data_IF_890376180931
#
_entry.id   IF_890376180931
#
_cell.length_a   1.000
_cell.length_b   1.000
_cell.length_c   1.000
_cell.angle_alpha   90.00
_cell.angle_beta   90.00
_cell.angle_gamma   90.00
#
_symmetry.space_group_name_H-M   'P 1'
#
loop_
_entity.id
_entity.type
_entity.pdbx_description
1 polymer ?
#
# COMPACT_ATOMS: atom_id res chain seq x y z
N UNK A 1 16.01 15.62 -14.59
CA UNK A 1 15.40 14.34 -13.55
C UNK A 1 14.12 13.70 -13.44
N UNK A 2 13.86 12.76 -14.20
CA UNK A 2 12.20 12.45 -14.34
C UNK A 2 11.78 12.18 -12.66
N UNK A 3 10.85 12.87 -11.95
CA UNK A 3 9.67 12.52 -10.49
C UNK A 3 9.38 11.21 -10.49
N UNK A 4 9.36 10.31 -10.02
CA UNK A 4 8.42 9.04 -9.29
C UNK A 4 7.36 9.10 -10.32
N UNK A 5 6.52 9.94 -10.41
CA UNK A 5 5.01 10.01 -10.52
C UNK A 5 5.13 10.14 -11.99
N UNK A 6 6.16 11.00 -12.68
CA UNK A 6 6.48 10.93 -14.17
C UNK A 6 6.84 9.39 -14.69
N UNK A 7 8.06 8.58 -14.00
CA UNK A 7 8.49 7.71 -14.80
C UNK A 7 6.80 6.75 -14.92
N UNK A 8 6.21 7.07 -13.31
CA UNK A 8 4.90 5.85 -13.35
C UNK A 8 3.53 6.24 -14.57
N UNK A 9 3.50 7.57 -14.87
CA UNK A 9 2.60 7.78 -15.67
C UNK A 9 3.19 7.64 -17.56
N UNK A 10 4.29 7.67 -17.52
CA UNK A 10 5.14 6.85 -18.47
C UNK A 10 5.15 5.70 -19.64
N UNK A 11 4.42 4.59 -17.76
CA UNK A 11 4.91 3.41 -18.11
C UNK A 11 3.77 2.77 -18.32
N UNK A 12 4.49 1.66 -19.41
CA UNK A 12 3.75 1.01 -20.38
C UNK A 12 3.10 -0.54 -19.60
N UNK A 13 2.11 -0.33 -19.25
CA UNK A 13 1.40 -0.78 -17.64
C UNK A 13 0.70 -2.40 -18.46
N UNK A 14 0.87 -3.48 -18.05
CA UNK A 14 0.45 -4.55 -18.77
C UNK A 14 -1.00 -4.69 -18.11
N UNK A 15 -1.77 -5.63 -18.88
CA UNK A 15 -3.31 -5.69 -18.27
C UNK A 15 -3.17 -6.72 -17.36
N UNK A 16 -3.69 -6.43 -16.07
CA UNK A 16 -3.56 -7.73 -14.94
C UNK A 16 -3.70 -9.26 -15.13
N UNK A 17 -4.15 -9.51 -15.94
CA UNK A 17 -4.53 -11.01 -16.19
C UNK A 17 -3.12 -11.64 -17.01
N UNK A 18 -2.27 -10.47 -17.65
CA UNK A 18 -1.54 -10.91 -18.14
C UNK A 18 -0.33 -11.02 -17.70
N UNK A 19 -0.65 -10.32 -16.51
CA UNK A 19 0.38 -10.39 -15.30
C UNK A 19 0.00 -12.01 -14.46
N UNK A 20 -1.10 -11.98 -14.10
CA UNK A 20 -1.40 -13.16 -13.19
C UNK A 20 -1.22 -14.56 -14.68
N UNK A 21 -1.63 -14.52 -15.34
CA UNK A 21 -1.14 -15.44 -16.16
C UNK A 21 0.65 -16.04 -16.03
N UNK A 22 1.46 -14.91 -16.19
CA UNK A 22 2.85 -15.26 -15.95
C UNK A 22 3.10 -16.21 -14.66
N UNK A 23 2.36 -16.07 -13.78
CA UNK A 23 2.23 -16.70 -12.18
C UNK A 23 1.56 -17.86 -12.32
N UNK A 24 0.88 -18.13 -13.51
CA UNK A 24 -0.11 -19.08 -13.46
C UNK A 24 -1.27 -19.36 -12.95
N UNK A 25 -1.83 -18.62 -13.08
CA UNK A 25 -3.37 -17.69 -12.20
C UNK A 25 -3.95 -17.64 -13.47
N UNK A 26 -5.12 -18.49 -13.94
CA UNK A 26 -6.32 -18.20 -14.42
C UNK A 26 -6.94 -17.05 -13.92
N UNK A 27 -7.86 -16.58 -15.03
CA UNK A 27 -8.72 -15.71 -15.27
C UNK A 27 -10.18 -15.32 -14.13
N UNK A 28 -10.60 -16.94 -13.68
CA UNK A 28 -11.84 -17.46 -13.29
C UNK A 28 -10.68 -17.40 -11.40
N UNK A 29 -9.30 -17.26 -11.14
CA UNK A 29 -9.33 -16.61 -9.92
C UNK A 29 -8.86 -15.37 -9.47
N UNK A 30 -9.32 -14.14 -10.29
CA UNK A 30 -8.89 -12.94 -10.27
C UNK A 30 -10.26 -12.78 -10.13
N UNK A 31 -10.78 -11.41 -8.99
CA UNK A 31 -11.59 -10.27 -8.75
C UNK A 31 -11.00 -9.14 -9.28
N UNK A 32 -11.69 -8.59 -10.38
CA UNK A 32 -11.11 -7.47 -11.07
C UNK A 32 -10.96 -6.38 -10.92
N UNK A 33 -10.67 -5.59 -10.40
CA UNK A 33 -10.79 -4.00 -10.13
C UNK A 33 -9.83 -3.03 -11.27
N UNK A 34 -10.88 -3.03 -12.46
CA UNK A 34 -10.58 -2.28 -13.52
C UNK A 34 -9.31 -3.56 -14.25
N UNK A 35 -8.26 -2.26 -15.02
CA UNK A 35 -8.00 -2.92 -15.94
C UNK A 35 -6.32 -3.62 -15.26
N UNK A 36 -6.03 -2.78 -14.37
CA UNK A 36 -4.92 -3.05 -14.32
C UNK A 36 -4.50 -3.54 -12.40
N UNK A 37 -5.52 -4.45 -11.77
CA UNK A 37 -5.30 -4.26 -10.29
C UNK A 37 -6.42 -5.75 -10.10
N UNK A 38 -6.66 -6.61 -9.22
CA UNK A 38 -7.22 -7.67 -9.01
C UNK A 38 -7.02 -8.36 -7.61
N UNK A 39 -7.90 -8.65 -6.87
CA UNK A 39 -7.55 -9.67 -5.84
C UNK A 39 -7.61 -11.08 -6.33
N UNK A 40 -7.05 -11.44 -5.08
CA UNK A 40 -7.09 -13.23 -5.13
C UNK A 40 -8.29 -13.84 -4.84
N UNK A 41 -8.76 -14.77 -5.37
CA UNK A 41 -10.05 -15.20 -5.34
C UNK A 41 -9.41 -16.85 -3.42
N UNK A 42 -10.40 -17.12 -3.00
CA UNK A 42 -10.29 -18.16 -2.07
C UNK A 42 -9.81 -19.39 -2.56
N UNK A 43 -10.43 -19.67 -3.65
CA UNK A 43 -10.39 -20.93 -4.75
C UNK A 43 -8.56 -20.74 -4.82
N UNK A 44 -7.95 -19.90 -5.32
CA UNK A 44 -6.57 -19.90 -5.85
C UNK A 44 -5.55 -20.21 -4.64
N UNK A 45 -6.52 -19.72 -3.27
CA UNK A 45 -5.46 -20.28 -1.91
C UNK A 45 -5.63 -21.24 -1.62
N UNK A 46 -6.76 -22.13 -2.05
CA UNK A 46 -7.32 -23.64 -1.19
C UNK A 46 -6.47 -24.48 -2.25
N UNK A 47 -6.15 -23.81 -3.94
CA UNK A 47 -5.35 -24.60 -4.89
C UNK A 47 -3.94 -25.09 -4.32
N UNK A 48 -3.24 -23.68 -3.65
CA UNK A 48 -1.68 -23.34 -3.91
C UNK A 48 -1.25 -24.19 -2.23
N UNK A 49 -2.34 -24.37 -1.40
CA UNK A 49 -2.72 -24.61 -0.19
C UNK A 49 -1.00 -25.96 0.51
N UNK A 50 -1.62 -26.76 -0.52
CA UNK A 50 -0.59 -27.95 -0.80
C UNK A 50 0.89 -27.66 -1.23
N UNK A 51 0.81 -27.24 -2.76
CA UNK A 51 2.10 -26.37 -3.05
C UNK A 51 3.35 -26.92 -2.13
N UNK A 52 4.48 -26.78 -2.87
CA UNK A 52 6.04 -27.01 -1.98
C UNK A 52 6.20 -25.58 -1.83
N UNK A 53 6.61 -24.68 -0.50
CA UNK A 53 6.48 -23.51 -0.37
C UNK A 53 8.20 -23.21 -1.07
N UNK A 54 8.47 -21.76 -1.98
CA UNK A 54 8.78 -20.56 -2.54
C UNK A 54 10.38 -20.59 -1.66
N UNK A 55 10.87 -19.76 -2.39
CA UNK A 55 11.92 -19.59 -1.08
C UNK A 55 11.57 -17.86 -1.17
N UNK A 56 11.48 -17.77 0.81
CA UNK A 56 11.36 -16.33 1.48
C UNK A 56 12.48 -15.65 1.21
N UNK A 57 12.32 -14.52 0.72
CA UNK A 57 13.60 -13.19 1.31
C UNK A 57 12.75 -12.09 1.85
N UNK A 58 13.20 -12.21 3.23
CA UNK A 58 13.01 -10.87 3.93
C UNK A 58 13.84 -9.56 3.68
N UNK A 59 13.16 -8.32 3.14
CA UNK A 59 13.79 -7.21 2.92
C UNK A 59 13.34 -6.36 4.21
N UNK A 60 14.52 -6.30 4.82
CA UNK A 60 14.16 -5.59 6.34
C UNK A 60 15.37 -4.15 6.61
N UNK A 61 15.25 -4.00 7.53
CA UNK A 61 16.38 -2.69 8.07
C UNK A 61 16.18 -2.88 9.88
N UNK A 62 17.46 -2.47 10.00
CA UNK A 62 17.55 -2.49 11.48
C UNK A 62 16.89 -1.72 12.52
N UNK A 63 16.98 -0.05 12.39
CA UNK A 63 16.49 0.78 12.67
C UNK A 63 15.36 1.84 11.47
N UNK A 64 14.45 2.53 12.54
CA UNK A 64 13.54 3.30 11.50
C UNK A 64 14.20 4.83 11.35
N UNK A 65 13.76 5.30 10.18
CA UNK A 65 14.93 6.96 9.68
C UNK A 65 13.36 7.18 9.92
N UNK A 66 13.20 8.59 10.04
CA UNK A 66 12.65 9.80 9.64
C UNK A 66 12.45 10.00 8.07
N UNK A 67 13.21 9.85 7.01
CA UNK A 67 13.32 9.48 5.58
C UNK A 67 12.89 8.36 5.11
N UNK A 68 13.18 7.06 5.87
CA UNK A 68 12.20 5.79 5.35
C UNK A 68 13.92 5.35 5.10
N UNK A 69 13.94 3.77 5.22
CA UNK A 69 15.87 2.84 4.85
C UNK A 69 15.66 2.53 3.27
N UNK A 70 14.46 2.49 2.73
CA UNK A 70 14.38 2.27 1.27
C UNK A 70 13.84 0.74 1.14
N UNK A 71 13.90 0.74 1.64
CA UNK A 71 12.86 -1.45 2.20
C UNK A 71 12.13 -1.40 0.55
N UNK A 72 10.87 -0.89 0.71
CA UNK A 72 10.15 -0.96 -0.63
C UNK A 72 11.11 -0.72 -1.74
N UNK A 73 12.05 0.20 -2.21
CA UNK A 73 11.98 0.40 -3.10
C UNK A 73 13.53 -0.54 -4.16
N UNK A 74 14.17 -1.19 -2.89
CA UNK A 74 14.86 -2.46 -2.73
C UNK A 74 14.45 -3.62 -2.97
N UNK A 75 13.20 -3.85 -2.36
CA UNK A 75 12.29 -5.36 -2.62
C UNK A 75 11.44 -5.30 -4.13
N UNK A 76 11.06 -3.92 -4.63
CA UNK A 76 10.69 -3.79 -5.83
C UNK A 76 12.19 -4.02 -7.11
N UNK A 77 12.83 -3.24 -6.76
CA UNK A 77 14.05 -3.42 -8.11
C UNK A 77 14.72 -4.99 -7.45
N UNK A 78 14.93 -5.78 -6.54
CA UNK A 78 15.10 -6.91 -6.23
C UNK A 78 14.30 -8.40 -7.01
N UNK A 79 12.95 -7.68 -7.00
CA UNK A 79 11.77 -8.45 -7.72
C UNK A 79 11.92 -8.33 -9.00
N UNK A 80 12.59 -6.83 -9.69
CA UNK A 80 12.52 -6.71 -11.06
C UNK A 80 13.63 -7.66 -11.50
N UNK A 81 15.06 -7.30 -10.88
CA UNK A 81 16.20 -8.32 -10.99
C UNK A 81 15.98 -9.77 -11.30
N UNK A 82 15.49 -10.11 -10.49
CA UNK A 82 14.57 -11.78 -10.53
C UNK A 82 14.18 -11.91 -12.20
N UNK A 83 12.51 -11.23 -12.58
CA UNK A 83 12.20 -10.90 -13.63
C UNK A 83 13.05 -10.82 -14.76
N UNK A 84 14.08 -10.39 -14.75
CA UNK A 84 15.27 -10.04 -15.99
C UNK A 84 16.13 -11.14 -16.05
N UNK A 85 16.37 -11.99 -15.04
CA UNK A 85 16.61 -13.03 -14.89
C UNK A 85 16.33 -14.39 -15.04
N UNK A 86 14.98 -14.07 -15.84
CA UNK A 86 13.52 -15.11 -15.80
C UNK A 86 13.20 -15.96 -14.72
N UNK A 87 13.45 -15.76 -13.49
CA UNK A 87 13.35 -16.02 -12.37
C UNK A 87 11.52 -16.26 -12.21
N UNK A 88 10.84 -17.06 -11.82
CA UNK A 88 9.84 -16.52 -10.44
C UNK A 88 9.35 -16.12 -9.78
N UNK A 89 9.27 -14.97 -9.06
CA UNK A 89 9.24 -14.11 -8.21
C UNK A 89 7.88 -13.13 -7.97
N UNK A 90 7.70 -13.21 -7.00
CA UNK A 90 6.38 -12.89 -6.24
C UNK A 90 7.05 -11.62 -5.55
N UNK A 91 6.56 -10.70 -5.51
CA UNK A 91 6.89 -9.64 -4.68
C UNK A 91 5.62 -9.27 -3.24
N UNK A 92 5.85 -9.52 -2.17
CA UNK A 92 5.10 -8.67 -1.49
C UNK A 92 5.35 -7.97 -0.22
N UNK A 93 3.81 -6.76 -0.36
CA UNK A 93 4.46 -5.68 0.01
C UNK A 93 3.38 -5.05 1.21
N UNK A 94 4.02 -4.74 2.49
CA UNK A 94 2.81 -3.55 3.01
C UNK A 94 2.03 -3.10 2.50
N UNK A 95 0.58 -3.23 2.45
CA UNK A 95 0.11 -2.16 2.12
C UNK A 95 0.12 -0.42 2.41
N UNK A 96 0.41 0.39 1.59
CA UNK A 96 0.72 1.77 1.96
C UNK A 96 -0.66 2.62 3.13
N UNK A 97 -0.07 2.77 3.85
CA UNK A 97 -0.95 3.61 4.60
C UNK A 97 -1.19 5.25 4.25
N UNK A 98 -2.14 6.07 4.16
CA UNK A 98 -2.06 7.72 3.99
C UNK A 98 -0.56 8.27 4.00
N UNK A 99 0.26 7.91 4.43
CA UNK A 99 1.66 8.35 4.70
C UNK A 99 2.31 8.55 3.70
N UNK A 100 2.23 8.65 2.13
CA UNK A 100 2.59 9.27 1.12
C UNK A 100 1.94 10.74 0.95
N UNK A 101 0.55 10.62 1.11
CA UNK A 101 -0.37 12.39 0.92
C UNK A 101 -0.40 12.84 2.40
N UNK A 102 0.66 12.40 3.55
CA UNK A 102 0.43 13.45 5.05
C UNK A 102 1.95 12.92 5.65
N UNK A 103 3.25 12.71 4.79
CA UNK A 103 3.89 12.71 5.27
C UNK A 103 5.39 12.54 4.69
N UNK A 104 6.59 12.54 4.67
CA UNK A 104 7.94 12.51 4.36
C UNK A 104 8.38 11.19 3.69
N UNK A 105 7.31 10.73 4.52
CA UNK A 105 7.84 8.54 4.12
C UNK A 105 6.89 8.40 2.73
N UNK A 106 8.41 8.16 1.73
CA UNK A 106 8.40 7.37 0.74
C UNK A 106 6.98 6.71 0.34
N UNK A 107 6.51 6.56 -0.93
CA UNK A 107 5.60 5.52 -1.50
C UNK A 107 5.79 4.63 -1.31
N UNK A 108 4.80 4.11 -0.90
CA UNK A 108 4.60 2.37 -0.36
C UNK A 108 4.86 1.84 -2.15
N UNK A 109 4.76 2.19 -3.40
CA UNK A 109 5.07 1.48 -4.45
C UNK A 109 6.20 1.35 -5.11
N UNK A 110 7.27 2.05 -4.33
CA UNK A 110 8.56 2.29 -4.67
C UNK A 110 9.07 3.75 -5.11
N UNK A 111 9.95 3.66 -5.68
CA UNK A 111 10.83 4.79 -6.57
C UNK A 111 11.49 4.79 -7.25
N UNK A 112 11.53 6.14 -8.19
CA UNK A 112 12.57 5.99 -9.53
C UNK A 112 11.81 5.17 -10.50
N UNK A 113 12.52 4.18 -10.51
CA UNK A 113 12.25 3.06 -12.04
C UNK A 113 12.18 1.65 -11.31
N UNK A 114 12.13 1.63 -9.38
CA UNK A 114 11.72 0.09 -9.06
C UNK A 114 10.37 0.67 -8.69
N UNK A 115 9.53 0.71 -9.05
CA UNK A 115 8.15 0.63 -8.95
C UNK A 115 6.97 -0.23 -9.18
N UNK A 116 6.19 -0.22 -8.51
CA UNK A 116 4.64 -0.99 -8.64
C UNK A 116 3.83 0.12 -9.44
N UNK A 117 3.49 -0.48 -10.61
CA UNK A 117 2.54 0.67 -11.34
C UNK A 117 0.92 0.00 -11.37
N UNK A 118 -0.51 0.62 -10.98
CA UNK A 118 -0.12 1.75 -10.84
C UNK A 118 -0.33 2.43 -9.70
N UNK A 119 0.72 3.15 -9.76
CA UNK A 119 1.02 4.01 -8.31
C UNK A 119 0.32 4.93 -7.52
N UNK A 120 -0.55 5.81 -8.18
CA UNK A 120 -1.17 6.47 -7.72
C UNK A 120 -2.61 5.90 -7.15
N UNK A 121 -2.98 4.65 -7.63
CA UNK A 121 -4.13 4.42 -6.87
C UNK A 121 -3.69 3.02 -5.50
N UNK A 122 -2.31 2.97 -5.72
CA UNK A 122 -1.70 1.78 -4.83
C UNK A 122 -1.64 2.68 -3.30
N UNK A 123 -0.91 3.81 -4.04
CA UNK A 123 -0.91 4.68 -2.86
C UNK A 123 -2.21 5.42 -1.94
N UNK A 124 -3.18 5.52 -2.79
CA UNK A 124 -4.88 6.24 -2.85
C UNK A 124 -5.44 5.48 -1.82
N UNK A 125 -5.24 4.06 -2.06
CA UNK A 125 -6.35 2.67 -1.83
C UNK A 125 -7.31 2.70 -2.58
N UNK A 126 -7.51 1.17 -2.91
CA UNK A 126 -7.92 0.72 -3.52
C UNK A 126 -9.33 -0.54 -3.59
N UNK A 127 -9.13 -0.58 -2.23
CA UNK A 127 -10.60 -1.36 -1.93
C UNK A 127 -12.22 -0.70 -1.43
N UNK A 128 -12.47 -0.94 -2.20
CA UNK A 128 -13.73 -0.98 -1.67
C UNK A 128 -14.60 0.68 -1.32
N UNK A 129 -15.93 1.03 -1.01
CA UNK A 129 -16.33 2.63 -0.88
C UNK A 129 -16.74 2.69 0.49
N UNK A 130 -16.81 1.40 1.47
CA UNK A 130 -16.20 1.10 3.17
C UNK A 130 -14.94 1.81 3.39
N UNK A 131 -14.23 1.14 3.04
CA UNK A 131 -13.11 1.61 3.32
C UNK A 131 -12.36 3.15 2.46
N UNK A 132 -12.74 3.34 1.69
CA UNK A 132 -12.76 4.95 1.05
C UNK A 132 -13.07 6.16 1.66
N UNK A 133 -14.43 5.77 2.47
CA UNK A 133 -15.63 6.28 3.43
C UNK A 133 -14.67 6.25 4.79
N UNK A 134 -14.41 5.23 5.10
CA UNK A 134 -13.70 5.35 6.68
C UNK A 134 -12.06 5.88 6.64
N UNK A 135 -11.35 5.93 5.26
CA UNK A 135 -10.23 6.36 5.66
C UNK A 135 -9.96 8.06 5.47
N UNK A 136 -11.06 8.16 4.39
CA UNK A 136 -11.72 9.73 4.04
C UNK A 136 -11.91 10.56 6.01
N UNK A 137 -12.96 9.68 6.58
CA UNK A 137 -13.38 10.14 7.84
C UNK A 137 -12.25 10.44 8.61
N UNK A 138 -11.50 9.31 8.89
CA UNK A 138 -9.65 9.37 9.91
C UNK A 138 -8.89 10.10 9.34
N UNK A 139 -8.70 10.39 8.45
CA UNK A 139 -7.99 11.79 7.50
C UNK A 139 -8.59 12.94 8.46
N UNK A 140 -9.91 13.05 8.41
CA UNK A 140 -10.33 14.21 8.60
C UNK A 140 -10.00 14.72 10.37
N UNK A 141 -10.37 13.44 11.13
CA UNK A 141 -10.27 13.37 12.10
C UNK A 141 -8.63 13.49 12.13
N UNK A 142 -7.97 12.97 11.63
CA UNK A 142 -6.29 13.46 11.87
C UNK A 142 -6.03 14.65 11.72
N UNK A 143 -6.34 15.51 10.34
CA UNK A 143 -5.45 16.57 10.30
C UNK A 143 -6.20 17.58 11.50
N UNK A 144 -7.99 17.29 11.77
CA UNK A 144 -8.15 18.00 13.32
C UNK A 144 -7.02 17.98 14.63
N UNK A 145 -6.69 17.04 14.56
CA UNK A 145 -6.27 16.61 15.93
C UNK A 145 -4.90 17.31 15.66
N UNK A 146 -3.93 17.26 14.21
CA UNK A 146 -2.92 17.53 13.87
C UNK A 146 -2.67 19.15 14.29
N UNK A 147 -4.03 20.04 13.46
CA UNK A 147 -4.46 21.19 13.67
C UNK A 147 -3.92 21.97 15.44
N UNK A 148 -4.99 20.98 16.05
CA UNK A 148 -4.91 21.69 17.67
C UNK A 148 -4.00 21.37 18.10
N UNK A 149 -2.71 20.14 17.88
CA UNK A 149 -1.63 19.78 17.96
C UNK A 149 -0.61 21.10 18.13
N UNK A 150 -0.65 21.32 16.62
CA UNK A 150 0.22 22.17 15.71
C UNK A 150 0.32 23.63 16.14
N UNK A 151 -0.61 24.74 16.86
CA UNK A 151 -0.57 25.80 17.70
C UNK A 151 -2.55 26.09 17.31
N UNK A 152 -3.23 25.55 16.84
CA UNK A 152 -4.22 25.71 16.58
C UNK A 152 -5.05 26.85 16.15
N UNK A 153 -4.51 27.47 15.09
CA UNK A 153 -4.51 28.86 14.58
C UNK A 153 -6.15 29.29 14.03
N UNK A 154 -7.06 28.20 13.94
CA UNK A 154 -8.23 28.70 14.18
C UNK A 154 -9.01 29.00 15.56
N UNK A 155 -8.43 28.56 16.32
CA UNK A 155 -8.55 29.03 18.03
C UNK A 155 -10.03 27.74 18.30
N UNK A 156 -10.19 26.35 17.52
CA UNK A 156 -11.06 25.60 17.73
C UNK A 156 -10.87 25.17 19.21
N UNK A 157 -12.12 25.06 19.39
CA UNK A 157 -12.58 24.36 21.39
C UNK A 157 -12.19 23.16 21.20
N UNK A 158 -10.90 22.49 21.76
CA UNK A 158 -10.73 20.82 22.07
C UNK A 158 -11.93 20.33 22.87
N UNK A 159 -12.67 20.81 23.31
CA UNK A 159 -13.60 20.25 24.26
C UNK A 159 -14.88 20.44 23.81
N UNK A 160 -15.32 20.72 22.50
CA UNK A 160 -16.33 21.02 21.35
C UNK A 160 -16.18 19.84 20.28
N UNK A 161 -14.71 18.90 19.96
CA UNK A 161 -14.93 18.57 19.23
C UNK A 161 -15.32 16.95 19.55
N UNK A 162 -16.77 16.96 18.88
CA UNK A 162 -17.27 15.43 18.64
C UNK A 162 -16.74 14.59 18.11
N UNK A 163 -16.27 15.23 17.03
CA UNK A 163 -15.51 13.83 15.80
C UNK A 163 -14.83 12.97 15.92
N UNK A 164 -15.52 11.75 16.24
CA UNK A 164 -15.02 10.07 16.01
C UNK A 164 -14.52 9.69 15.19
N UNK A 165 -13.27 9.02 15.04
CA UNK A 165 -12.47 7.95 13.95
C UNK A 165 -13.70 6.84 14.04
N UNK A 166 -13.93 6.41 12.56
CA UNK A 166 -14.29 5.05 12.60
C UNK A 166 -13.00 4.34 12.39
N UNK A 167 -13.54 3.01 13.48
CA UNK A 167 -12.97 2.20 13.55
C UNK A 167 -13.09 0.79 12.58
N UNK A 168 -12.35 0.19 12.67
CA UNK A 168 -12.12 -1.24 11.54
C UNK A 168 -11.71 -1.79 13.04
N UNK A 169 -12.47 -3.34 12.94
CA UNK A 169 -11.98 -4.05 14.29
C UNK A 169 -10.85 -4.44 14.27
N UNK A 170 -9.97 -3.93 13.12
CA UNK A 170 -8.31 -4.90 12.64
C UNK A 170 -7.40 -3.40 13.64
N UNK A 171 -7.84 -2.27 13.63
CA UNK A 171 -7.28 -1.58 14.52
C UNK A 171 -7.25 -1.10 15.81
N UNK A 172 -8.41 -2.23 16.60
CA UNK A 172 -8.46 -2.42 18.14
C UNK A 172 -7.36 -3.60 17.91
N UNK A 173 -7.16 -4.67 17.25
CA UNK A 173 -6.24 -5.77 17.53
C UNK A 173 -4.86 -5.24 17.43
N UNK A 174 -4.55 -4.20 16.74
CA UNK A 174 -2.77 -3.64 16.14
C UNK A 174 -2.74 -2.44 16.94
N UNK A 175 -3.85 -1.74 17.69
CA UNK A 175 -3.06 -0.26 18.55
C UNK A 175 -4.38 -0.44 19.49
N UNK A 176 -4.17 -0.67 20.58
CA UNK A 176 -5.16 -1.33 21.49
C UNK A 176 -4.87 0.21 22.67
N UNK A 177 -3.79 1.32 22.14
CA UNK A 177 -3.73 2.07 23.31
C UNK A 177 -3.77 3.57 22.61
N UNK A 178 -5.17 4.36 23.14
CA UNK A 178 -4.84 5.64 22.78
C UNK A 178 -4.00 6.11 24.30
N UNK A 179 -2.83 6.97 24.11
CA UNK A 179 -2.47 7.83 24.99
C UNK A 179 -3.36 8.81 25.58
N UNK A 180 -4.01 8.51 26.74
CA UNK A 180 -4.90 9.65 27.27
C UNK A 180 -3.72 11.18 27.12
#
# INVERSE_FOLDING_TARGET
MKTDIEIAQEAKMLHIREVAEKLGIAEDELELYGKYKAKLSDELIERVKDEPDGKLILVTAINPTPAGEGKTTITVGLGEAFGKLGKKAVIALREPSLGPCFGIKGGAAGGGYSQVVPMEDLNLHFTGDFHAITSANNLLAALLDNHIQQGNQLGIDPRQVVWKRCMLSLIHISEPTRLR
#
